data_IF_262490306376
#
_entry.id   IF_262490306376
#
_cell.length_a   1.000
_cell.length_b   1.000
_cell.length_c   1.000
_cell.angle_alpha   90.00
_cell.angle_beta   90.00
_cell.angle_gamma   90.00
#
_symmetry.space_group_name_H-M   'P 1'
#
loop_
_entity.id
_entity.type
_entity.pdbx_description
1 polymer ?
#
# COMPACT_ATOMS: atom_id res chain seq x y z
N UNK A 1 1.87 -16.46 8.58
CA UNK A 1 3.36 -15.86 8.32
C UNK A 1 3.07 -14.51 9.25
N UNK A 2 2.94 -13.15 8.71
CA UNK A 2 3.41 -12.02 9.30
C UNK A 2 3.10 -11.86 10.83
N UNK A 3 1.67 -12.30 11.18
CA UNK A 3 1.29 -12.32 12.25
C UNK A 3 2.04 -13.66 12.95
N UNK A 4 2.34 -14.69 12.45
CA UNK A 4 2.84 -15.61 13.64
C UNK A 4 4.56 -15.41 13.84
N UNK A 5 5.13 -14.79 12.95
CA UNK A 5 6.29 -13.95 13.31
C UNK A 5 6.66 -13.15 14.04
N UNK A 6 5.52 -12.38 14.94
CA UNK A 6 5.61 -11.77 16.11
C UNK A 6 6.17 -9.92 14.97
N UNK A 7 5.81 -9.92 13.68
CA UNK A 7 6.18 -8.96 12.86
C UNK A 7 5.26 -7.92 13.59
N UNK A 8 5.41 -6.44 13.97
CA UNK A 8 4.79 -5.20 14.31
C UNK A 8 4.08 -4.73 12.98
N UNK A 9 3.15 -4.39 12.91
CA UNK A 9 1.96 -3.42 12.26
C UNK A 9 2.36 -2.24 11.94
N UNK A 10 2.65 -1.54 11.24
CA UNK A 10 2.94 0.08 10.56
C UNK A 10 2.61 0.79 12.29
N UNK A 11 1.46 0.95 11.79
CA UNK A 11 0.67 1.75 13.13
C UNK A 11 0.73 1.43 14.66
N UNK A 12 1.61 -0.18 14.86
CA UNK A 12 2.31 -0.33 16.11
C UNK A 12 3.94 0.40 16.36
N UNK A 13 4.42 0.59 15.22
CA UNK A 13 6.05 0.98 14.94
C UNK A 13 5.35 2.63 14.93
N UNK A 14 4.90 3.08 14.44
CA UNK A 14 4.18 4.45 15.18
C UNK A 14 4.08 5.00 16.59
N UNK A 15 3.34 3.94 17.11
CA UNK A 15 3.21 4.61 18.55
C UNK A 15 4.32 4.03 19.14
N UNK A 16 4.88 3.44 18.53
CA UNK A 16 6.39 2.89 20.03
C UNK A 16 7.49 4.39 19.17
N UNK A 17 7.21 5.07 18.33
CA UNK A 17 8.36 6.27 18.03
C UNK A 17 8.03 7.41 18.47
N UNK A 18 6.36 7.54 18.30
CA UNK A 18 5.70 8.71 18.62
C UNK A 18 5.12 8.94 19.63
N UNK A 19 4.58 7.93 20.31
CA UNK A 19 3.34 7.62 21.46
C UNK A 19 1.79 7.78 20.73
N UNK A 20 1.77 8.09 19.30
CA UNK A 20 0.24 8.60 18.73
C UNK A 20 -0.46 7.26 18.69
N UNK A 21 -1.73 7.44 19.52
CA UNK A 21 -2.45 6.09 19.39
C UNK A 21 -3.59 6.03 17.96
N UNK A 22 -3.18 6.83 17.02
CA UNK A 22 -4.25 7.42 16.34
C UNK A 22 -4.48 5.78 15.04
N UNK A 23 -3.45 5.39 14.97
CA UNK A 23 -3.56 4.02 14.01
C UNK A 23 -2.68 2.84 14.75
N UNK A 24 -2.99 2.86 16.13
CA UNK A 24 -2.60 1.78 17.02
C UNK A 24 -4.10 1.28 17.38
N UNK A 25 -3.30 -0.40 17.76
CA UNK A 25 -4.61 -1.06 18.18
C UNK A 25 -4.39 -2.45 19.51
N UNK A 26 -4.46 -1.59 21.02
CA UNK A 26 -4.29 -2.95 21.64
C UNK A 26 -4.86 -3.97 21.51
N UNK A 27 -3.82 -5.06 21.76
CA UNK A 27 -3.99 -6.52 21.04
C UNK A 27 -3.74 -6.65 19.65
N UNK A 28 -3.91 -5.74 18.91
CA UNK A 28 -3.44 -6.49 17.65
C UNK A 28 -2.00 -5.63 17.09
N UNK A 29 -1.30 -6.01 18.27
CA UNK A 29 0.28 -4.99 17.47
C UNK A 29 0.44 -5.43 15.83
N UNK A 30 1.21 -6.99 16.56
CA UNK A 30 1.07 -8.23 15.18
C UNK A 30 0.50 -8.66 14.18
N UNK A 31 -1.10 -8.15 14.25
CA UNK A 31 -2.25 -8.85 13.58
C UNK A 31 -1.95 -7.93 12.07
N UNK A 32 -1.65 -8.60 11.22
CA UNK A 32 -1.62 -8.28 9.82
C UNK A 32 -3.43 -8.27 9.03
N UNK A 33 -3.49 -7.14 8.71
CA UNK A 33 -4.68 -7.11 7.65
C UNK A 33 -4.55 -7.42 6.40
N UNK A 34 -5.30 -8.44 5.72
CA UNK A 34 -4.50 -8.83 4.51
C UNK A 34 -4.66 -7.82 3.28
N UNK A 35 -5.73 -6.53 3.14
CA UNK A 35 -5.67 -5.56 2.57
C UNK A 35 -4.44 -5.06 2.87
N UNK A 36 -4.22 -4.67 4.34
CA UNK A 36 -2.87 -3.79 4.24
C UNK A 36 -1.64 -4.19 3.72
N UNK A 37 -1.49 -5.44 3.45
CA UNK A 37 -0.17 -6.11 2.76
C UNK A 37 -0.28 -6.18 0.78
N UNK A 38 -1.70 -6.50 0.63
CA UNK A 38 -2.27 -5.69 -0.52
C UNK A 38 -2.07 -4.66 -0.71
N UNK A 39 -1.91 -3.71 -0.30
CA UNK A 39 -1.80 -2.21 -0.60
C UNK A 39 -0.11 -1.84 -0.67
N UNK A 40 0.77 -2.13 0.29
CA UNK A 40 1.43 -2.37 0.25
C UNK A 40 2.33 -2.73 -1.17
N UNK A 41 2.11 -4.04 -1.44
CA UNK A 41 2.90 -4.87 -2.25
C UNK A 41 2.50 -4.08 -3.51
N UNK A 42 1.38 -3.85 -3.79
CA UNK A 42 0.41 -2.53 -4.67
C UNK A 42 1.43 -1.34 -5.46
N UNK A 43 1.91 -1.03 -4.56
CA UNK A 43 2.89 0.06 -4.41
C UNK A 43 4.02 0.66 -5.19
N UNK A 44 3.41 1.02 -6.52
CA UNK A 44 4.49 1.08 -7.53
C UNK A 44 5.79 1.64 -7.12
N UNK A 45 5.85 2.98 -5.93
CA UNK A 45 6.50 3.55 -5.56
C UNK A 45 7.97 3.08 -4.54
N UNK A 46 8.01 1.94 -4.45
CA UNK A 46 9.17 0.95 -4.20
C UNK A 46 9.88 0.60 -5.34
N UNK A 47 9.41 0.94 -6.13
CA UNK A 47 10.86 0.31 -7.58
C UNK A 47 11.51 1.99 -8.08
N UNK A 48 11.22 2.67 -7.20
CA UNK A 48 12.20 4.24 -7.36
C UNK A 48 11.58 5.21 -8.07
N UNK A 49 10.24 5.03 -8.32
CA UNK A 49 9.44 6.28 -9.11
C UNK A 49 8.38 6.90 -8.16
N UNK A 50 8.18 8.16 -8.79
CA UNK A 50 7.04 8.46 -7.45
C UNK A 50 5.96 9.32 -8.46
N UNK A 51 4.80 8.33 -8.09
CA UNK A 51 3.61 8.45 -8.27
C UNK A 51 2.67 9.61 -7.75
N UNK A 52 2.22 10.73 -8.77
CA UNK A 52 1.31 11.82 -8.26
C UNK A 52 -0.40 11.31 -8.92
N UNK A 53 -1.11 12.09 -8.24
CA UNK A 53 -2.46 12.63 -8.71
C UNK A 53 -2.86 10.87 -8.71
N UNK A 54 -2.78 9.88 -7.90
CA UNK A 54 -3.44 9.07 -7.70
C UNK A 54 -5.17 9.01 -7.25
N UNK A 55 -5.45 10.09 -6.81
CA UNK A 55 -7.19 9.97 -6.54
C UNK A 55 -7.27 11.67 -6.91
N UNK A 56 -8.42 11.75 -7.54
CA UNK A 56 -9.29 12.84 -8.06
C UNK A 56 -10.20 13.27 -6.82
N UNK A 57 -10.70 14.69 -6.80
CA UNK A 57 -12.23 15.03 -6.78
C UNK A 57 -13.16 15.45 -7.50
N UNK A 58 -14.03 14.15 -7.74
CA UNK A 58 -14.61 14.14 -8.92
C UNK A 58 -16.14 15.37 -8.99
N UNK A 59 -16.20 16.61 -7.55
CA UNK A 59 -16.57 17.70 -7.39
C UNK A 59 -16.39 18.46 -6.58
N UNK A 60 -16.23 19.82 -6.16
CA UNK A 60 -15.23 20.46 -4.85
C UNK A 60 -16.59 20.08 -3.90
N UNK A 61 -17.95 19.88 -4.14
CA UNK A 61 -18.81 19.75 -3.83
C UNK A 61 -18.71 18.57 -2.31
N UNK A 62 -18.01 17.33 -3.55
CA UNK A 62 -18.35 16.63 -2.83
C UNK A 62 -17.00 15.48 -1.59
N UNK A 63 -17.43 15.54 -0.42
CA UNK A 63 -16.36 14.70 0.07
C UNK A 63 -15.32 13.64 -0.18
N UNK A 64 -16.34 12.60 -1.21
CA UNK A 64 -15.83 11.39 -1.27
C UNK A 64 -14.29 11.93 -2.29
N UNK A 65 -13.16 10.97 -2.46
CA UNK A 65 -12.40 11.12 -3.60
C UNK A 65 -12.04 9.87 -4.40
N UNK A 66 -12.31 9.74 -5.63
CA UNK A 66 -11.83 8.62 -6.66
C UNK A 66 -10.79 8.29 -6.93
N UNK A 67 -10.26 7.10 -7.30
CA UNK A 67 -8.95 6.91 -7.85
C UNK A 67 -8.72 6.90 -9.25
N UNK A 68 -7.96 7.02 -9.96
CA UNK A 68 -7.49 7.70 -11.22
C UNK A 68 -7.22 6.77 -11.57
N UNK A 69 -7.48 7.15 -13.04
CA UNK A 69 -7.30 5.76 -13.73
C UNK A 69 -5.19 5.94 -14.19
N UNK A 70 -4.19 4.81 -14.54
CA UNK A 70 -3.38 5.46 -14.78
C UNK A 70 -2.57 6.62 -15.80
N UNK A 71 -3.35 6.29 -16.94
CA UNK A 71 -3.56 7.44 -17.56
C UNK A 71 -3.43 9.19 -16.81
N UNK A 72 -4.22 9.42 -16.04
CA UNK A 72 -4.56 10.28 -15.58
C UNK A 72 -3.46 10.58 -14.27
N UNK A 73 -2.78 9.50 -13.96
CA UNK A 73 -1.41 9.53 -12.61
C UNK A 73 -0.10 9.95 -13.58
N UNK A 74 0.47 10.97 -12.52
CA UNK A 74 1.49 11.40 -13.49
C UNK A 74 2.48 10.61 -12.95
N UNK A 75 3.53 10.10 -13.86
CA UNK A 75 4.44 8.88 -12.72
C UNK A 75 5.79 9.47 -13.28
N UNK A 76 6.81 9.75 -12.73
CA UNK A 76 8.10 10.05 -12.81
C UNK A 76 9.09 8.75 -12.05
N UNK A 77 9.58 8.41 -12.88
CA UNK A 77 10.78 7.48 -12.81
C UNK A 77 11.85 7.70 -12.46
N UNK A 78 12.91 6.88 -11.77
CA UNK A 78 14.00 7.31 -11.02
C UNK A 78 13.99 8.42 -10.01
N UNK A 79 12.77 8.69 -9.05
CA UNK A 79 13.03 9.63 -8.18
C UNK A 79 13.57 9.40 -6.98
N UNK A 80 14.17 8.29 -6.13
CA UNK A 80 14.25 7.67 -4.96
C UNK A 80 15.31 6.27 -5.28
N UNK A 81 15.90 6.04 -4.36
CA UNK A 81 16.78 4.53 -4.38
C UNK A 81 15.64 3.30 -4.43
N UNK A 82 15.57 2.42 -5.29
CA UNK A 82 14.68 1.25 -5.40
C UNK A 82 14.97 0.49 -4.50
N UNK A 83 13.52 0.03 -3.65
CA UNK A 83 13.62 -0.73 -2.64
C UNK A 83 13.74 -2.11 -3.30
N UNK A 84 12.93 -2.64 -4.44
CA UNK A 84 12.52 -3.96 -5.26
C UNK A 84 12.70 -3.24 -6.58
N UNK A 85 13.27 -4.08 -7.47
CA UNK A 85 13.55 -4.40 -8.86
C UNK A 85 11.92 -4.15 -9.60
N UNK A 86 11.64 -3.22 -11.01
CA UNK A 86 10.64 -3.45 -11.46
C UNK A 86 10.24 -4.46 -12.17
N UNK A 87 11.17 -5.52 -12.47
CA UNK A 87 10.44 -6.81 -12.76
C UNK A 87 10.24 -7.67 -11.66
N UNK A 88 10.40 -7.41 -10.53
CA UNK A 88 10.03 -8.28 -9.13
C UNK A 88 9.13 -7.72 -8.92
N UNK A 89 8.75 -6.11 -9.22
CA UNK A 89 7.54 -5.59 -8.85
C UNK A 89 6.23 -6.17 -9.96
N UNK A 90 6.42 -6.19 -11.30
CA UNK A 90 5.80 -6.41 -12.15
C UNK A 90 4.89 -8.30 -12.09
N UNK A 91 6.10 -8.83 -11.63
CA UNK A 91 6.07 -10.61 -11.27
C UNK A 91 4.81 -10.37 -10.27
N UNK A 92 4.85 -9.67 -9.10
CA UNK A 92 4.30 -9.90 -8.22
C UNK A 92 2.48 -9.40 -8.76
N UNK A 93 2.49 -8.81 -9.35
CA UNK A 93 0.93 -8.19 -10.18
C UNK A 93 0.67 -9.38 -10.45
N UNK A 94 1.11 -9.65 -11.99
CA UNK A 94 0.56 -10.86 -12.96
C UNK A 94 0.45 -11.80 -11.67
N UNK A 95 1.26 -12.12 -10.67
CA UNK A 95 0.80 -13.23 -9.73
C UNK A 95 -0.85 -13.07 -9.34
N UNK A 96 -0.66 -11.95 -8.88
CA UNK A 96 -1.89 -11.53 -8.02
C UNK A 96 -2.97 -11.66 -8.98
N UNK A 97 -3.20 -10.87 -9.93
CA UNK A 97 -4.10 -10.97 -11.25
C UNK A 97 -4.55 -12.30 -11.42
N UNK A 98 -4.09 -13.35 -11.25
CA UNK A 98 -3.66 -14.89 -11.85
C UNK A 98 -5.09 -15.35 -10.63
N UNK A 99 -4.29 -14.95 -9.07
CA UNK A 99 -5.49 -15.31 -8.01
C UNK A 99 -6.69 -15.28 -8.19
N UNK A 100 -7.60 -16.12 -8.89
CA UNK A 100 -9.08 -16.00 -8.16
C UNK A 100 -9.56 -15.89 -7.01
N UNK A 101 -10.33 -14.88 -6.66
CA UNK A 101 -10.78 -15.43 -5.23
C UNK A 101 -11.62 -16.53 -5.57
N UNK A 102 -11.37 -17.52 -4.48
CA UNK A 102 -12.18 -19.00 -4.79
C UNK A 102 -14.03 -17.87 -4.06
N UNK A 103 -14.87 -18.37 -4.91
CA UNK A 103 -16.38 -18.22 -4.95
C UNK A 103 -16.71 -18.87 -3.34
N UNK A 104 -17.48 -17.82 -2.17
CA UNK A 104 -17.38 -18.26 -0.94
C UNK A 104 -18.78 -18.79 -1.19
#
# INVERSE_FOLDING_TARGET
MLTEQQIPTPGTLEYRRTGSTRRYHPGYECKWATNTVVHILENREYTGCLVNFKTEKPSYKTKHSVENPIEKQAIFENHHEPIIDTETWERVQELRKQRKRPNR
#
